data_IF_482878150466
#
_entry.id   IF_482878150466
#
_cell.length_a   1.000
_cell.length_b   1.000
_cell.length_c   1.000
_cell.angle_alpha   90.00
_cell.angle_beta   90.00
_cell.angle_gamma   90.00
#
_symmetry.space_group_name_H-M   'P 1'
#
loop_
_entity.id
_entity.type
_entity.pdbx_description
1 polymer ?
#
# COMPACT_ATOMS: atom_id res chain seq x y z
N UNK A 1 -8.80 -15.67 36.11
CA UNK A 1 -8.87 -15.69 34.40
C UNK A 1 -8.91 -16.65 33.63
N UNK A 2 -9.37 -16.92 32.91
CA UNK A 2 -9.26 -18.12 32.20
C UNK A 2 -8.39 -17.91 31.29
N UNK A 3 -7.99 -17.60 30.55
CA UNK A 3 -6.32 -17.62 29.80
C UNK A 3 -5.14 -17.89 31.06
N UNK A 4 -4.81 -17.11 32.06
CA UNK A 4 -3.93 -17.32 32.67
C UNK A 4 -3.51 -18.56 33.09
N UNK A 5 -4.90 -19.67 33.30
CA UNK A 5 -5.33 -21.20 33.83
C UNK A 5 -4.61 -22.13 32.53
N UNK A 6 -5.33 -21.44 31.30
CA UNK A 6 -5.13 -22.48 29.97
C UNK A 6 -3.27 -21.88 29.88
N UNK A 7 -3.14 -21.16 29.72
CA UNK A 7 -1.61 -20.70 29.66
C UNK A 7 -0.43 -21.60 30.59
N UNK A 8 -1.04 -21.58 31.82
CA UNK A 8 -0.04 -22.46 32.75
C UNK A 8 -0.15 -24.27 32.66
N UNK A 9 -1.56 -24.39 32.23
CA UNK A 9 -1.67 -25.57 31.33
C UNK A 9 -1.18 -26.53 30.21
N UNK A 10 -0.85 -25.38 29.54
CA UNK A 10 -0.05 -25.82 28.36
C UNK A 10 1.53 -25.51 28.49
N UNK A 11 2.04 -24.37 29.66
CA UNK A 11 3.71 -24.72 29.72
C UNK A 11 3.74 -26.00 30.54
N UNK A 12 2.71 -27.12 31.32
CA UNK A 12 2.91 -28.38 31.75
C UNK A 12 2.36 -29.17 30.26
N UNK A 13 1.80 -28.98 29.74
CA UNK A 13 2.00 -30.06 28.72
C UNK A 13 3.41 -29.36 27.53
N UNK A 14 4.28 -28.74 27.83
CA UNK A 14 4.95 -28.13 27.33
C UNK A 14 6.09 -29.28 27.42
N UNK A 15 5.93 -29.59 28.80
CA UNK A 15 6.86 -30.91 28.98
C UNK A 15 6.85 -32.44 28.58
N UNK A 16 5.64 -32.66 27.78
CA UNK A 16 5.56 -33.33 27.57
C UNK A 16 4.80 -34.02 26.04
N UNK A 17 5.00 -32.13 25.43
CA UNK A 17 4.92 -32.29 23.57
C UNK A 17 5.79 -31.83 23.28
N UNK A 18 7.10 -30.81 23.52
CA UNK A 18 8.40 -30.51 22.85
C UNK A 18 7.98 -29.19 22.48
N UNK A 19 8.90 -28.60 21.72
CA UNK A 19 9.23 -27.34 21.07
C UNK A 19 8.04 -27.03 20.06
N UNK A 20 7.86 -27.83 18.87
CA UNK A 20 6.24 -27.52 18.29
C UNK A 20 5.39 -26.68 18.89
N UNK A 21 4.59 -27.43 19.99
CA UNK A 21 3.83 -26.87 20.92
C UNK A 21 4.08 -25.57 21.36
N UNK A 22 5.33 -26.02 22.09
CA UNK A 22 5.47 -24.35 22.58
C UNK A 22 5.50 -23.17 21.69
N UNK A 23 5.87 -23.31 20.08
CA UNK A 23 6.07 -22.56 19.18
C UNK A 23 4.44 -22.32 19.10
N UNK A 24 3.63 -23.30 18.88
CA UNK A 24 2.81 -22.80 18.57
C UNK A 24 1.39 -22.19 19.59
N UNK A 25 2.28 -22.48 20.69
CA UNK A 25 1.00 -21.13 21.69
C UNK A 25 1.86 -19.82 21.84
N UNK A 26 2.79 -19.81 21.29
CA UNK A 26 3.82 -18.35 21.54
C UNK A 26 2.92 -17.57 20.12
N UNK A 27 2.59 -17.97 19.27
CA UNK A 27 2.14 -17.78 17.92
C UNK A 27 0.73 -17.48 18.33
N UNK A 28 -0.15 -18.50 18.96
CA UNK A 28 -1.55 -17.83 18.89
C UNK A 28 -1.84 -17.03 20.19
N UNK A 29 -0.75 -17.17 21.18
CA UNK A 29 -0.88 -15.59 21.94
C UNK A 29 -0.68 -14.41 21.34
N UNK A 30 0.69 -14.71 20.65
CA UNK A 30 1.02 -13.24 19.84
C UNK A 30 -0.47 -13.28 18.62
N UNK A 31 -0.74 -13.45 18.30
CA UNK A 31 -1.68 -13.58 17.05
C UNK A 31 -3.74 -13.14 17.92
N UNK A 32 -3.70 -13.38 19.11
CA UNK A 32 -4.71 -13.08 19.76
C UNK A 32 -4.58 -11.89 20.83
N UNK A 33 -3.34 -11.22 21.15
CA UNK A 33 -3.05 -10.02 21.37
C UNK A 33 -2.95 -9.18 20.71
N UNK A 34 -2.89 -9.37 19.24
CA UNK A 34 -2.78 -8.15 18.05
C UNK A 34 -4.48 -8.42 17.84
N UNK A 35 -5.28 -9.29 17.57
CA UNK A 35 -6.82 -9.18 17.38
C UNK A 35 -7.60 -8.62 18.45
N UNK A 36 -6.76 -7.94 19.75
CA UNK A 36 -7.44 -7.42 20.95
C UNK A 36 -6.67 -6.09 21.09
N UNK A 37 -5.72 -6.03 19.81
CA UNK A 37 -5.25 -4.55 19.97
C UNK A 37 -4.29 -4.17 21.46
N UNK A 38 -4.05 -5.57 21.88
CA UNK A 38 -2.99 -5.57 22.99
C UNK A 38 -1.31 -5.18 22.59
N UNK A 39 -0.72 -4.10 23.19
CA UNK A 39 0.46 -3.46 22.64
C UNK A 39 1.37 -4.77 23.69
N UNK A 40 1.81 -5.26 22.48
CA UNK A 40 3.83 -6.39 22.77
C UNK A 40 4.48 -5.59 23.08
N UNK A 41 5.56 -5.86 23.53
CA UNK A 41 6.95 -5.88 23.36
C UNK A 41 7.66 -5.85 22.50
N UNK A 42 8.28 -4.74 22.23
CA UNK A 42 8.96 -4.69 20.58
C UNK A 42 9.40 -5.90 19.64
N UNK A 43 8.72 -5.94 18.88
CA UNK A 43 8.80 -6.81 18.14
C UNK A 43 8.77 -6.38 16.61
N UNK A 44 10.22 -6.73 15.61
CA UNK A 44 10.46 -6.52 14.05
C UNK A 44 9.13 -6.96 13.48
N UNK A 45 8.56 -7.82 13.36
CA UNK A 45 7.10 -8.40 13.04
C UNK A 45 6.11 -8.42 13.49
N UNK A 46 4.83 -8.29 12.94
CA UNK A 46 3.41 -8.47 13.78
C UNK A 46 3.09 -10.03 13.01
N UNK A 47 2.08 -10.79 13.40
CA UNK A 47 1.23 -11.75 12.94
C UNK A 47 0.84 -10.90 11.22
N UNK A 48 0.87 -12.19 10.02
CA UNK A 48 0.65 -11.72 9.10
C UNK A 48 -1.42 -11.03 9.12
N UNK A 49 -1.63 -10.49 9.97
CA UNK A 49 -3.30 -9.73 9.70
C UNK A 49 -2.73 -8.28 9.68
N UNK A 50 -4.01 -7.57 9.59
CA UNK A 50 -4.79 -6.35 9.74
C UNK A 50 -3.72 -5.68 11.04
N UNK A 51 -3.36 -4.94 11.18
CA UNK A 51 -3.05 -4.13 12.35
C UNK A 51 -3.98 -3.95 13.30
N UNK A 52 -4.94 -3.12 12.47
CA UNK A 52 -5.97 -2.67 12.92
C UNK A 52 -7.15 -3.72 13.11
N UNK A 53 -7.57 -4.20 14.46
CA UNK A 53 -8.29 -5.13 14.39
C UNK A 53 -10.00 -4.48 13.94
N UNK A 54 -10.86 -5.38 13.19
CA UNK A 54 -12.47 -5.02 12.99
C UNK A 54 -12.90 -4.06 14.20
N UNK A 55 -13.25 -4.62 15.25
CA UNK A 55 -14.06 -3.85 15.90
C UNK A 55 -13.32 -2.69 16.68
N UNK A 56 -12.23 -2.25 16.45
CA UNK A 56 -11.73 -1.07 16.52
C UNK A 56 -11.76 -0.14 15.41
N UNK A 57 -11.94 -0.79 14.04
CA UNK A 57 -12.27 0.08 12.90
C UNK A 57 -13.49 0.96 12.83
N UNK A 58 -12.88 2.30 12.97
CA UNK A 58 -14.29 3.37 12.58
C UNK A 58 -15.11 2.81 11.54
N UNK A 59 -16.38 3.46 11.53
CA UNK A 59 -17.47 3.61 10.74
C UNK A 59 -16.62 3.96 9.46
N UNK A 60 -17.28 3.29 8.07
CA UNK A 60 -16.69 3.92 7.16
C UNK A 60 -17.13 5.12 6.89
N UNK A 61 -16.72 6.47 6.58
CA UNK A 61 -17.62 7.70 6.92
C UNK A 61 -18.17 8.21 4.93
N UNK A 62 -17.99 7.52 4.01
CA UNK A 62 -18.04 7.42 2.60
C UNK A 62 -19.46 6.87 2.25
N UNK A 63 -19.89 6.88 1.29
CA UNK A 63 -20.81 5.80 0.64
C UNK A 63 -19.89 5.00 -0.52
N UNK A 64 -19.88 3.30 0.02
CA UNK A 64 -18.81 2.32 -0.26
C UNK A 64 -19.39 1.85 -1.97
N UNK A 65 -20.59 1.95 -2.19
CA UNK A 65 -21.02 1.57 -3.46
C UNK A 65 -20.79 2.95 -4.45
N UNK A 66 -21.19 4.00 -4.01
CA UNK A 66 -20.67 5.37 -4.98
C UNK A 66 -19.24 5.28 -5.40
N UNK A 67 -18.61 5.56 -4.20
CA UNK A 67 -16.84 5.06 -4.52
C UNK A 67 -16.36 3.96 -5.34
N UNK A 68 -16.97 2.57 -5.36
CA UNK A 68 -16.61 1.55 -5.86
C UNK A 68 -17.12 1.84 -7.46
N UNK A 69 -18.19 2.47 -7.34
CA UNK A 69 -18.62 2.77 -9.18
C UNK A 69 -17.47 3.78 -9.65
N UNK A 70 -16.88 4.94 -9.13
CA UNK A 70 -16.26 6.01 -9.31
C UNK A 70 -14.72 5.12 -9.60
N UNK A 71 -14.30 4.21 -8.68
CA UNK A 71 -13.01 3.90 -8.70
C UNK A 71 -12.95 2.95 -10.03
N UNK A 72 -14.36 2.16 -10.13
CA UNK A 72 -14.07 1.06 -11.33
C UNK A 72 -14.48 1.75 -12.72
N UNK A 73 -15.01 2.99 -12.56
CA UNK A 73 -14.84 3.72 -14.28
C UNK A 73 -13.36 4.31 -14.21
N UNK A 74 -12.78 5.17 -13.20
CA UNK A 74 -11.38 5.39 -13.32
C UNK A 74 -10.60 4.40 -13.84
N UNK A 75 -10.44 3.03 -13.20
CA UNK A 75 -9.71 1.84 -13.70
C UNK A 75 -9.97 1.46 -15.14
N UNK A 76 -11.29 1.66 -15.76
CA UNK A 76 -11.42 1.19 -17.08
C UNK A 76 -11.18 2.13 -17.82
N UNK A 77 -11.16 3.27 -17.59
CA UNK A 77 -10.45 5.02 -18.20
C UNK A 77 -9.14 4.81 -18.40
N UNK A 78 -8.49 4.41 -17.59
CA UNK A 78 -6.93 4.51 -17.40
C UNK A 78 -6.65 3.01 -18.03
N UNK A 79 -6.92 2.02 -17.90
CA UNK A 79 -6.94 0.83 -19.15
C UNK A 79 -7.27 1.05 -20.77
N UNK A 80 -8.29 1.97 -20.79
CA UNK A 80 -8.69 1.98 -22.13
C UNK A 80 -7.65 2.71 -22.64
N UNK A 81 -7.35 4.18 -22.08
CA UNK A 81 -6.54 5.25 -22.21
C UNK A 81 -4.63 4.19 -22.66
N UNK A 82 -4.62 3.73 -22.00
CA UNK A 82 -3.35 2.48 -22.24
C UNK A 82 -3.68 1.59 -23.34
N UNK A 83 -4.26 0.72 -23.25
CA UNK A 83 -4.34 -0.24 -24.79
C UNK A 83 -4.78 0.64 -25.80
N UNK A 84 -5.51 1.91 -25.88
CA UNK A 84 -5.85 2.44 -27.35
C UNK A 84 -4.83 3.02 -27.52
N UNK A 85 -3.46 3.49 -26.76
CA UNK A 85 -2.64 4.13 -26.90
C UNK A 85 -1.44 3.08 -27.82
N UNK A 86 -1.22 2.04 -27.02
CA UNK A 86 -0.56 0.97 -27.61
C UNK A 86 -1.40 0.52 -29.14
N UNK A 87 -2.80 0.21 -29.38
CA UNK A 87 -3.26 0.16 -30.51
C UNK A 87 -2.67 1.15 -31.56
N UNK A 88 -2.32 2.37 -31.55
CA UNK A 88 -2.38 3.12 -32.65
C UNK A 88 -0.81 3.49 -32.94
N UNK A 89 -0.05 3.29 -31.83
CA UNK A 89 1.08 3.53 -32.11
C UNK A 89 1.99 2.32 -30.83
N UNK A 90 2.65 1.62 -31.82
CA UNK A 90 3.32 0.58 -31.51
C UNK A 90 4.21 0.66 -30.60
N UNK A 91 4.54 -0.01 -29.83
CA UNK A 91 5.91 0.20 -28.42
C UNK A 91 5.79 1.15 -27.49
N UNK A 92 4.59 1.63 -27.87
CA UNK A 92 4.53 3.33 -26.82
C UNK A 92 4.52 2.96 -25.47
N UNK A 93 4.05 1.54 -24.70
CA UNK A 93 4.10 1.09 -23.61
C UNK A 93 2.73 1.64 -23.02
N UNK A 94 3.51 1.73 -21.59
CA UNK A 94 2.28 2.37 -20.16
C UNK A 94 2.22 1.32 -19.63
N UNK A 95 1.75 1.06 -18.61
CA UNK A 95 1.77 0.85 -17.00
C UNK A 95 0.40 0.67 -16.65
N UNK A 96 -0.21 -0.30 -16.53
CA UNK A 96 -1.80 -1.03 -15.93
C UNK A 96 -2.19 -1.46 -14.70
N UNK A 97 -0.66 -2.54 -14.51
CA UNK A 97 -1.23 -3.11 -13.23
C UNK A 97 -0.91 -2.26 -11.98
N UNK A 98 -0.09 -1.94 -11.65
CA UNK A 98 0.50 -0.25 -10.83
C UNK A 98 -0.93 0.00 -10.45
N UNK A 99 -1.46 1.07 -11.45
CA UNK A 99 -2.74 1.19 -10.39
C UNK A 99 -3.99 0.67 -10.30
N UNK A 100 -4.20 -0.61 -11.21
CA UNK A 100 -4.92 -1.72 -11.09
C UNK A 100 -4.92 -2.10 -9.47
N UNK A 101 -3.44 -2.32 -9.20
CA UNK A 101 -3.77 -2.81 -7.78
C UNK A 101 -3.80 -1.59 -6.88
N UNK A 102 -3.68 -0.45 -7.00
CA UNK A 102 -3.38 0.55 -5.54
C UNK A 102 -4.70 1.23 -6.12
N UNK A 103 -5.65 1.13 -7.33
CA UNK A 103 -7.10 2.18 -7.19
C UNK A 103 -7.23 2.58 -5.94
N UNK A 104 -7.99 1.48 -5.05
CA UNK A 104 -8.24 1.57 -3.47
C UNK A 104 -7.80 2.09 -2.81
N UNK A 105 -6.71 2.53 -3.08
CA UNK A 105 -5.71 3.29 -1.87
C UNK A 105 -5.65 4.94 -2.39
N UNK A 106 -5.65 5.35 -3.73
CA UNK A 106 -6.30 6.14 -4.39
C UNK A 106 -7.75 7.17 -4.13
N UNK A 107 -8.45 6.48 -4.64
CA UNK A 107 -9.90 6.32 -4.12
C UNK A 107 -10.16 7.17 -2.76
N UNK A 108 -9.95 5.87 -2.21
CA UNK A 108 -9.73 6.28 -0.37
C UNK A 108 -8.96 7.67 -0.01
N UNK A 109 -7.61 7.77 -0.31
CA UNK A 109 -7.04 8.77 -0.74
C UNK A 109 -7.59 10.13 -0.72
N UNK A 110 -8.16 10.09 -2.28
CA UNK A 110 -8.87 11.79 -2.61
C UNK A 110 -10.37 11.70 -2.15
N UNK A 111 -11.07 10.53 -1.83
CA UNK A 111 -12.15 11.07 -1.19
C UNK A 111 -12.31 11.54 0.70
N UNK A 112 -10.99 11.11 1.31
CA UNK A 112 -11.09 10.67 2.91
C UNK A 112 -10.46 11.61 3.25
N UNK A 113 -8.50 11.92 2.41
CA UNK A 113 -7.63 11.52 2.96
C UNK A 113 -6.59 13.31 3.20
N UNK A 114 -6.88 12.92 2.00
CA UNK A 114 -5.80 14.59 0.96
C UNK A 114 -6.76 15.40 0.88
N UNK A 115 -6.08 16.49 1.40
CA UNK A 115 -7.02 17.84 1.68
C UNK A 115 -6.11 19.00 0.27
N UNK A 116 -7.02 19.16 -0.26
CA UNK A 116 -6.72 20.57 -1.37
C UNK A 116 -5.91 21.72 -0.99
N UNK A 117 -5.76 22.89 -1.63
CA UNK A 117 -5.88 24.09 -1.48
C UNK A 117 -7.23 24.67 -1.42
N UNK A 118 -7.51 25.39 -0.32
CA UNK A 118 -8.71 25.82 -0.20
C UNK A 118 -8.75 27.37 0.17
N UNK A 119 -10.01 27.68 0.87
CA UNK A 119 -10.06 29.20 0.56
C UNK A 119 -10.10 29.89 2.00
N UNK A 120 -9.76 28.62 2.66
CA UNK A 120 -8.93 29.64 4.24
C UNK A 120 -7.63 30.00 4.22
N UNK A 121 -6.92 29.78 3.05
CA UNK A 121 -5.64 29.75 2.93
C UNK A 121 -4.76 28.96 3.04
N UNK A 122 -5.14 27.52 3.08
CA UNK A 122 -4.80 26.02 2.71
C UNK A 122 -4.05 26.00 1.73
N UNK A 123 -2.83 25.72 1.85
CA UNK A 123 -2.14 25.60 0.74
C UNK A 123 -2.28 24.20 0.08
N UNK A 124 -3.14 22.85 1.07
CA UNK A 124 -3.47 21.78 0.45
C UNK A 124 -1.87 20.71 0.95
N UNK A 125 -2.14 19.49 0.76
CA UNK A 125 -0.97 18.89 1.57
C UNK A 125 -0.31 18.37 0.00
N UNK A 126 1.12 18.23 0.21
CA UNK A 126 1.67 17.48 -1.18
C UNK A 126 1.83 15.66 -0.86
N UNK A 127 1.69 15.56 -2.38
CA UNK A 127 1.50 14.46 -2.42
C UNK A 127 2.54 13.94 -3.81
N UNK A 128 3.00 12.85 -3.17
CA UNK A 128 4.24 11.63 -4.21
C UNK A 128 3.75 10.98 -4.49
N UNK A 129 3.31 11.07 -6.16
CA UNK A 129 2.16 9.90 -6.64
C UNK A 129 2.87 9.06 -7.20
N UNK A 130 2.59 7.89 -7.08
CA UNK A 130 3.89 6.64 -8.01
C UNK A 130 3.97 6.75 -8.90
N UNK A 131 4.93 6.86 -9.97
CA UNK A 131 5.25 7.15 -11.56
C UNK A 131 4.31 6.26 -11.96
N UNK A 132 3.97 4.84 -11.88
CA UNK A 132 3.75 3.82 -13.00
C UNK A 132 2.26 3.78 -12.64
N UNK A 133 1.89 4.96 -11.61
CA UNK A 133 0.20 5.17 -11.41
C UNK A 133 -0.01 5.96 -12.04
N UNK A 134 0.23 6.85 -13.04
CA UNK A 134 -0.14 7.82 -13.50
C UNK A 134 -1.39 7.52 -14.56
N UNK A 135 -1.39 6.96 -15.13
CA UNK A 135 -2.84 6.22 -16.37
C UNK A 135 -3.67 6.65 -15.39
N UNK A 136 -3.72 6.09 -13.97
CA UNK A 136 -5.15 6.68 -13.32
C UNK A 136 -5.75 7.66 -12.49
N UNK A 137 -4.45 8.59 -12.09
CA UNK A 137 -4.10 10.24 -11.77
C UNK A 137 -4.73 10.93 -13.39
N UNK A 138 -4.60 10.37 -14.74
CA UNK A 138 -4.88 11.16 -15.78
C UNK A 138 -6.67 10.31 -15.87
N UNK A 139 -6.79 9.09 -15.68
CA UNK A 139 -8.33 8.99 -15.89
C UNK A 139 -9.26 9.61 -14.58
N UNK A 140 -8.70 10.02 -13.43
CA UNK A 140 -9.23 10.63 -12.36
C UNK A 140 -9.61 12.29 -12.83
N UNK A 141 -8.53 12.90 -13.30
CA UNK A 141 -8.61 14.21 -14.00
C UNK A 141 -9.67 14.25 -14.71
N UNK A 142 -10.05 13.31 -15.84
CA UNK A 142 -11.02 13.22 -16.81
C UNK A 142 -12.01 13.36 -16.66
N UNK A 143 -12.72 12.28 -15.47
CA UNK A 143 -13.78 12.46 -14.99
C UNK A 143 -14.35 13.43 -13.98
N UNK A 144 -12.69 14.70 -13.28
CA UNK A 144 -13.36 15.62 -13.19
C UNK A 144 -13.90 16.88 -13.82
N UNK A 145 -13.22 16.12 -15.22
CA UNK A 145 -13.58 17.84 -16.13
C UNK A 145 -12.11 18.32 -16.62
N UNK A 146 -10.70 18.16 -15.64
CA UNK A 146 -9.42 18.84 -15.48
C UNK A 146 -8.50 18.38 -17.00
N UNK A 147 -9.06 17.41 -17.59
CA UNK A 147 -9.02 16.56 -18.55
C UNK A 147 -9.65 16.38 -19.61
N UNK A 148 -8.85 16.61 -20.93
CA UNK A 148 -10.19 16.67 -22.50
C UNK A 148 -9.81 15.13 -22.54
N UNK A 149 -10.61 14.61 -23.72
CA UNK A 149 -10.44 13.10 -24.32
C UNK A 149 -9.30 13.26 -25.55
N UNK A 150 -9.50 14.76 -26.01
CA UNK A 150 -8.02 14.61 -26.98
C UNK A 150 -6.39 14.15 -25.82
N UNK A 151 -6.64 15.19 -24.93
CA UNK A 151 -5.21 14.58 -23.92
C UNK A 151 -5.57 13.38 -23.80
N UNK A 152 -6.44 12.76 -23.23
CA UNK A 152 -6.43 11.03 -22.89
C UNK A 152 -5.57 10.21 -24.73
N UNK A 153 -5.99 10.51 -25.45
CA UNK A 153 -5.62 10.57 -26.75
C UNK A 153 -4.17 10.38 -26.76
N UNK A 154 -3.38 11.30 -26.31
CA UNK A 154 -2.42 11.94 -26.48
C UNK A 154 -1.34 10.92 -25.33
N UNK A 155 -1.84 10.03 -24.40
CA UNK A 155 -1.00 9.93 -23.65
C UNK A 155 0.56 9.06 -24.18
N UNK A 156 1.48 9.59 -23.23
CA UNK A 156 2.65 9.39 -23.71
C UNK A 156 3.17 10.25 -25.05
N UNK A 157 2.54 11.36 -25.45
CA UNK A 157 2.63 12.07 -26.40
C UNK A 157 2.52 13.50 -26.31
N UNK A 158 3.73 13.54 -24.93
CA UNK A 158 3.75 14.88 -24.46
C UNK A 158 3.96 16.29 -25.78
N UNK A 159 4.64 15.99 -26.23
CA UNK A 159 4.59 16.98 -27.48
C UNK A 159 4.00 17.38 -28.48
N UNK A 160 2.67 16.99 -28.56
CA UNK A 160 1.49 17.32 -29.27
C UNK A 160 1.09 18.72 -29.14
N UNK A 161 0.94 18.96 -30.29
CA UNK A 161 0.42 20.48 -30.29
C UNK A 161 -1.10 20.73 -29.40
N UNK A 162 -1.98 19.46 -29.28
CA UNK A 162 -3.34 19.94 -28.82
C UNK A 162 -3.05 19.53 -27.20
N UNK A 163 -1.62 19.26 -26.97
CA UNK A 163 -1.59 18.75 -25.32
C UNK A 163 -1.48 17.27 -25.44
N UNK A 164 -0.20 16.72 -25.38
CA UNK A 164 -0.11 15.05 -24.36
C UNK A 164 0.10 15.27 -23.26
N UNK A 165 -0.10 13.69 -22.68
CA UNK A 165 0.24 13.70 -21.47
C UNK A 165 1.54 13.10 -21.02
N UNK A 166 2.47 13.07 -19.81
CA UNK A 166 3.77 12.65 -19.85
C UNK A 166 3.71 11.61 -19.44
N UNK A 167 5.06 10.69 -19.82
CA UNK A 167 4.86 9.39 -19.63
C UNK A 167 5.07 9.23 -17.76
N UNK A 168 5.27 9.84 -17.12
CA UNK A 168 5.37 9.83 -15.47
C UNK A 168 4.95 11.38 -15.34
N UNK A 169 4.76 11.53 -13.76
CA UNK A 169 4.73 13.06 -13.06
C UNK A 169 6.19 13.67 -13.44
N UNK A 170 5.87 14.87 -14.17
CA UNK A 170 6.58 15.51 -15.03
C UNK A 170 6.13 16.91 -14.99
N UNK A 171 6.35 17.67 -14.06
CA UNK A 171 6.66 18.75 -13.47
C UNK A 171 6.54 20.17 -14.66
N UNK A 172 7.95 19.73 -15.57
CA UNK A 172 8.68 20.36 -16.66
C UNK A 172 7.24 20.39 -17.51
N UNK A 173 7.48 19.46 -17.94
CA UNK A 173 6.11 18.91 -19.42
C UNK A 173 4.69 18.91 -19.25
N UNK A 174 4.20 19.20 -17.90
CA UNK A 174 2.86 19.08 -17.09
C UNK A 174 2.69 20.10 -16.24
N UNK A 175 3.25 21.49 -16.08
CA UNK A 175 3.46 22.41 -14.77
C UNK A 175 1.78 22.81 -14.17
N UNK A 176 1.19 22.97 -14.98
CA UNK A 176 -0.25 22.93 -14.03
C UNK A 176 -0.66 21.83 -13.71
N UNK A 177 -0.67 20.29 -13.52
CA UNK A 177 -1.03 19.28 -13.19
C UNK A 177 -0.13 18.65 -12.23
N UNK A 178 1.20 18.71 -12.54
CA UNK A 178 2.24 17.81 -11.60
C UNK A 178 2.91 18.74 -10.87
N UNK A 179 2.60 18.50 -9.62
CA UNK A 179 3.75 19.41 -8.58
C UNK A 179 5.57 18.70 -8.21
N UNK A 180 5.42 17.22 -8.34
CA UNK A 180 6.68 16.19 -8.07
C UNK A 180 6.75 15.48 -8.85
N UNK A 181 8.10 15.53 -9.59
CA UNK A 181 8.65 14.28 -10.51
C UNK A 181 8.78 12.74 -9.50
N UNK A 182 8.26 12.17 -10.43
CA UNK A 182 8.31 10.85 -9.63
C UNK A 182 8.31 9.73 -10.82
N UNK A 183 9.15 8.30 -10.48
CA UNK A 183 9.32 7.51 -11.87
C UNK A 183 9.29 6.10 -10.84
N UNK A 184 8.95 5.76 -9.96
CA UNK A 184 8.72 4.35 -9.20
C UNK A 184 10.08 3.62 -8.99
N UNK A 185 11.61 4.71 -8.83
CA UNK A 185 12.66 4.22 -8.93
C UNK A 185 13.46 4.41 -7.55
N UNK A 186 12.53 5.23 -6.30
CA UNK A 186 13.43 5.63 -5.61
C UNK A 186 13.44 6.69 -5.12
N UNK A 187 13.23 8.22 -5.74
CA UNK A 187 13.36 9.35 -5.62
C UNK A 187 12.38 10.00 -5.04
N UNK A 188 11.14 9.71 -5.51
CA UNK A 188 9.94 10.25 -4.80
C UNK A 188 10.05 10.29 -3.48
N UNK A 189 10.41 8.38 -2.76
CA UNK A 189 10.14 8.15 -1.36
C UNK A 189 10.97 9.50 -0.94
N UNK A 190 12.46 9.54 -0.89
CA UNK A 190 13.58 10.26 -0.38
C UNK A 190 13.32 11.33 -0.51
N UNK A 191 12.92 12.12 -1.60
CA UNK A 191 12.45 13.38 -2.12
C UNK A 191 11.52 14.02 -1.10
N UNK A 192 10.19 13.22 -0.71
CA UNK A 192 9.39 13.31 -0.20
C UNK A 192 9.74 13.68 1.62
N UNK A 193 10.89 12.37 2.33
CA UNK A 193 11.19 13.15 3.27
C UNK A 193 12.01 14.32 3.34
N UNK A 194 12.41 14.97 2.40
CA UNK A 194 12.85 16.54 2.66
C UNK A 194 11.94 17.45 2.52
N UNK A 195 11.21 16.67 1.85
CA UNK A 195 10.36 17.78 1.52
C UNK A 195 9.15 18.26 2.75
N UNK A 196 9.28 16.93 3.74
CA UNK A 196 8.49 17.14 4.93
C UNK A 196 9.25 17.48 6.17
N UNK A 197 10.53 17.67 5.98
CA UNK A 197 11.37 18.03 6.46
C UNK A 197 11.72 19.84 5.99
N UNK A 198 11.35 19.93 4.75
CA UNK A 198 11.42 21.43 4.17
C UNK A 198 10.07 22.14 5.23
N UNK A 199 9.38 21.39 5.22
CA UNK A 199 8.10 22.32 5.77
C UNK A 199 8.13 22.20 6.99
N UNK A 200 8.76 21.66 7.69
CA UNK A 200 9.16 21.83 9.82
C UNK A 200 9.89 23.09 9.68
N UNK A 201 10.93 22.86 8.61
CA UNK A 201 11.83 23.95 9.01
C UNK A 201 11.37 25.18 8.53
N UNK A 202 10.40 25.76 7.50
CA UNK A 202 9.55 26.89 7.24
C UNK A 202 8.47 27.35 7.94
N UNK A 203 7.81 26.04 8.98
CA UNK A 203 7.48 26.49 10.17
C UNK A 203 7.70 26.75 11.41
N UNK A 204 9.25 26.14 11.43
CA UNK A 204 10.23 26.52 13.00
C UNK A 204 10.63 27.90 12.90
N UNK A 205 10.77 28.48 11.47
CA UNK A 205 11.13 29.97 11.36
C UNK A 205 9.95 30.80 11.06
N UNK A 206 8.95 30.81 11.22
CA UNK A 206 7.78 31.29 11.07
C UNK A 206 7.73 32.02 9.59
N UNK A 207 8.21 31.05 8.77
CA UNK A 207 8.27 31.70 7.66
C UNK A 207 7.23 31.64 6.29
N UNK A 208 6.29 30.16 6.83
CA UNK A 208 5.10 29.73 6.27
C UNK A 208 4.55 28.82 7.32
N UNK A 209 3.27 28.77 7.70
CA UNK A 209 2.38 28.34 8.26
C UNK A 209 2.29 26.88 7.58
N UNK A 210 2.77 25.76 7.94
CA UNK A 210 3.00 24.38 6.93
C UNK A 210 2.58 23.23 8.69
N UNK A 211 2.41 23.29 9.90
CA UNK A 211 2.02 22.54 11.07
C UNK A 211 1.16 21.55 10.00
N UNK A 212 -0.13 22.11 9.98
CA UNK A 212 -1.08 21.29 9.40
C UNK A 212 -0.65 20.53 8.06
N UNK A 213 0.21 20.45 7.22
CA UNK A 213 0.75 20.16 5.62
C UNK A 213 0.99 18.87 6.14
N UNK A 214 0.37 17.83 5.37
CA UNK A 214 0.62 16.61 5.09
C UNK A 214 1.05 16.53 3.76
N UNK A 215 2.64 15.97 4.10
CA UNK A 215 3.31 14.93 2.75
C UNK A 215 2.93 13.28 2.29
N UNK A 216 2.59 13.02 1.68
CA UNK A 216 1.88 11.73 1.24
C UNK A 216 3.03 10.93 0.05
N UNK A 217 3.73 9.64 0.73
CA UNK A 217 4.53 9.21 -1.00
C UNK A 217 4.06 8.04 -1.21
N UNK A 218 3.45 7.70 -2.52
CA UNK A 218 3.08 6.16 -2.79
C UNK A 218 3.96 5.82 -3.13
N UNK A 219 4.16 4.56 -3.16
CA UNK A 219 5.42 3.71 -3.87
C UNK A 219 4.88 1.88 -3.67
N UNK A 220 5.69 1.50 -4.24
CA UNK A 220 5.57 -0.03 -4.61
C UNK A 220 6.77 -0.79 -3.89
N UNK A 221 6.34 -2.09 -3.66
CA UNK A 221 7.17 -3.09 -2.85
C UNK A 221 8.28 -3.07 -3.40
N UNK A 222 8.31 -3.65 -4.48
CA UNK A 222 10.07 -3.59 -5.89
C UNK A 222 10.30 -2.14 -5.68
N UNK A 223 9.66 -1.18 -5.64
CA UNK A 223 10.37 0.43 -5.34
C UNK A 223 11.46 0.50 -4.35
N UNK A 224 11.15 -0.41 -3.06
CA UNK A 224 11.93 -0.08 -1.42
C UNK A 224 12.67 -1.09 -1.64
N UNK A 225 13.23 -1.58 -2.76
CA UNK A 225 14.50 -2.81 -3.04
C UNK A 225 15.59 -1.24 -3.71
N UNK A 226 15.39 -0.73 -3.94
CA UNK A 226 16.13 0.75 -4.32
C UNK A 226 16.80 1.82 -3.26
N UNK A 227 18.07 1.81 -2.70
CA UNK A 227 18.65 2.70 -1.57
C UNK A 227 18.59 3.54 -1.46
N UNK A 228 17.63 4.67 -2.44
CA UNK A 228 17.29 5.99 -2.07
C UNK A 228 15.87 5.87 -1.31
N UNK A 229 15.18 4.40 -1.56
CA UNK A 229 13.68 4.50 -0.92
C UNK A 229 14.00 4.60 0.50
N UNK A 230 15.40 3.54 0.87
CA UNK A 230 15.68 3.07 2.18
C UNK A 230 16.83 4.33 2.84
N UNK A 231 16.88 4.61 1.99
CA UNK A 231 18.32 5.54 2.45
C UNK A 231 18.45 6.72 3.80
N UNK A 232 16.83 7.24 3.71
CA UNK A 232 16.60 8.21 4.40
C UNK A 232 15.53 8.11 5.72
N UNK A 233 15.28 6.95 5.83
CA UNK A 233 13.65 6.22 6.59
C UNK A 233 14.46 6.78 8.41
N UNK A 234 15.81 6.44 8.48
CA UNK A 234 15.84 6.52 9.42
C UNK A 234 15.89 7.96 10.44
N UNK A 235 16.52 9.38 9.35
CA UNK A 235 16.36 10.31 9.22
C UNK A 235 15.26 10.78 9.57
N UNK A 236 13.84 10.89 9.17
CA UNK A 236 12.63 11.09 8.90
C UNK A 236 12.16 10.05 10.74
N UNK A 237 12.17 9.40 11.15
CA UNK A 237 12.19 9.03 12.34
C UNK A 237 12.96 9.97 13.73
N UNK A 238 14.34 10.51 13.55
CA UNK A 238 15.06 10.88 14.46
C UNK A 238 14.83 12.33 14.11
N UNK A 239 14.09 12.66 13.18
CA UNK A 239 13.71 14.31 13.35
C UNK A 239 11.92 14.27 13.52
N UNK A 240 11.18 13.30 13.81
CA UNK A 240 9.90 13.13 14.18
C UNK A 240 9.16 13.94 13.19
N UNK A 241 9.39 13.33 12.08
CA UNK A 241 8.68 13.89 10.60
C UNK A 241 7.07 13.91 10.54
N UNK A 242 6.59 13.61 11.80
CA UNK A 242 4.72 13.47 11.80
C UNK A 242 3.95 14.00 10.64
N UNK A 243 4.21 14.30 10.04
CA UNK A 243 3.62 14.99 8.65
C UNK A 243 4.02 14.43 7.49
N UNK A 244 4.93 13.13 7.57
CA UNK A 244 5.13 12.50 6.25
C UNK A 244 4.60 11.46 6.75
N UNK A 245 3.90 10.49 5.57
CA UNK A 245 2.79 9.66 5.56
C UNK A 245 3.45 8.36 4.02
N UNK A 246 4.18 7.47 4.66
CA UNK A 246 4.29 6.17 3.13
C UNK A 246 3.17 5.46 3.08
N UNK A 247 2.77 5.41 1.93
CA UNK A 247 1.53 4.48 1.40
C UNK A 247 2.54 3.31 0.46
N UNK A 248 2.33 2.00 1.16
CA UNK A 248 3.18 0.95 0.13
C UNK A 248 2.17 -0.12 -0.14
N UNK A 249 2.41 0.08 -1.53
CA UNK A 249 1.46 -0.79 -2.88
C UNK A 249 1.74 -2.32 -2.33
N UNK A 250 1.79 -3.02 -1.94
CA UNK A 250 2.47 -4.38 -1.76
C UNK A 250 1.61 -5.42 -2.95
N UNK A 251 2.06 -5.05 -4.02
CA UNK A 251 0.85 -6.18 -5.13
C UNK A 251 1.91 -7.19 -5.17
N UNK A 252 2.93 -7.43 -5.20
CA UNK A 252 3.95 -8.44 -5.71
C UNK A 252 4.99 -8.99 -6.84
N UNK A 253 4.69 -7.30 -7.36
CA UNK A 253 5.50 -7.28 -9.06
C UNK A 253 6.48 -6.38 -8.85
N UNK A 254 7.59 -6.99 -9.21
CA UNK A 254 8.80 -5.95 -9.56
C UNK A 254 8.77 -5.55 -11.68
N UNK A 255 9.80 -4.86 -11.43
CA UNK A 255 10.06 -4.36 -13.23
C UNK A 255 10.93 -5.84 -13.54
N UNK A 256 11.46 -6.43 -13.57
CA UNK A 256 12.18 -7.86 -14.10
C UNK A 256 11.55 -9.33 -13.42
N UNK A 257 10.54 -8.61 -13.17
CA UNK A 257 9.41 -10.41 -13.05
C UNK A 257 8.90 -10.35 -11.64
N UNK A 258 8.48 -11.65 -10.91
CA UNK A 258 7.56 -11.64 -9.73
C UNK A 258 8.78 -11.50 -8.39
N UNK A 259 8.40 -11.09 -7.61
CA UNK A 259 8.89 -11.34 -6.18
C UNK A 259 9.61 -12.62 -5.83
N UNK A 260 10.94 -12.65 -5.39
CA UNK A 260 11.53 -14.09 -5.63
C UNK A 260 11.37 -14.57 -4.47
N UNK A 261 11.25 -15.88 -4.43
CA UNK A 261 11.53 -16.75 -3.53
C UNK A 261 10.35 -17.17 -2.22
N UNK A 262 11.27 -17.07 -1.33
CA UNK A 262 10.51 -17.93 -0.02
C UNK A 262 10.37 -16.74 1.42
N UNK A 263 10.17 -15.37 0.65
CA UNK A 263 9.74 -14.12 1.45
C UNK A 263 8.79 -13.96 1.42
N UNK A 264 8.33 -13.17 2.56
CA UNK A 264 7.40 -12.08 2.70
C UNK A 264 7.26 -10.92 2.61
N UNK A 265 7.19 -10.41 1.14
CA UNK A 265 7.74 -8.58 1.54
C UNK A 265 7.06 -7.97 2.60
N UNK A 266 5.89 -8.39 2.64
CA UNK A 266 5.28 -7.37 3.34
C UNK A 266 5.72 -7.32 5.25
N UNK A 267 6.50 -8.28 5.55
CA UNK A 267 7.11 -8.90 7.13
C UNK A 267 8.15 -8.35 6.88
N UNK A 268 9.22 -7.74 5.88
CA UNK A 268 10.27 -7.78 5.64
C UNK A 268 10.15 -6.00 5.72
N UNK A 269 9.84 -5.41 5.16
CA UNK A 269 9.05 -4.21 5.06
C UNK A 269 8.47 -3.31 6.04
N UNK A 270 7.95 -4.32 6.84
CA UNK A 270 7.31 -3.95 8.14
C UNK A 270 8.64 -3.50 9.40
N UNK A 271 9.20 -5.31 9.39
CA UNK A 271 10.90 -5.32 10.42
C UNK A 271 11.28 -3.79 10.01
N UNK A 272 11.88 -3.41 8.62
CA UNK A 272 12.55 -2.36 8.04
C UNK A 272 12.33 -1.02 9.33
N UNK A 273 11.18 -0.83 8.32
CA UNK A 273 10.31 0.00 9.08
C UNK A 273 10.07 0.26 10.45
N UNK A 274 9.66 -0.43 10.79
CA UNK A 274 9.47 -0.55 12.59
C UNK A 274 11.18 -0.15 13.11
N UNK A 275 11.99 -0.96 12.96
CA UNK A 275 13.13 -1.09 12.71
C UNK A 275 13.92 0.52 13.17
N UNK A 276 13.65 1.27 11.58
CA UNK A 276 14.03 2.63 11.70
C UNK A 276 12.92 3.55 12.34
N UNK A 277 12.47 3.02 13.56
CA UNK A 277 11.22 3.85 14.35
C UNK A 277 10.34 4.55 13.58
N UNK A 278 9.66 3.90 12.74
CA UNK A 278 8.40 4.43 12.33
C UNK A 278 6.52 3.40 12.38
N UNK A 279 6.19 4.18 12.56
CA UNK A 279 4.93 3.47 13.12
C UNK A 279 3.83 2.96 12.09
N UNK A 280 4.02 1.71 11.68
CA UNK A 280 3.42 0.51 11.14
C UNK A 280 2.59 0.38 10.96
N UNK A 281 1.32 0.06 9.71
CA UNK A 281 0.30 -0.34 9.57
C UNK A 281 -0.18 -0.94 8.49
N UNK A 282 -0.30 -1.89 8.61
CA UNK A 282 -0.41 -3.27 8.14
C UNK A 282 -1.65 -3.90 7.41
N UNK A 283 -2.36 -3.63 6.45
CA UNK A 283 -3.29 -3.79 5.92
C UNK A 283 -3.12 -5.01 4.86
N UNK A 284 -3.73 -6.58 5.10
CA UNK A 284 -3.38 -7.59 4.54
C UNK A 284 -4.59 -8.03 4.03
N UNK A 285 -6.30 -8.06 4.73
CA UNK A 285 -7.29 -8.47 4.16
C UNK A 285 -8.04 -7.50 4.00
N UNK A 286 -9.07 -7.53 2.95
CA UNK A 286 -9.90 -7.06 3.00
C UNK A 286 -11.52 -7.46 3.66
N UNK A 287 -12.54 -6.63 3.74
CA UNK A 287 -13.38 -6.94 4.62
C UNK A 287 -14.45 -8.71 4.57
N UNK A 288 -13.88 -9.10 3.07
CA UNK A 288 -14.78 -10.21 2.62
C UNK A 288 -13.73 -11.74 3.17
N UNK A 289 -12.76 -11.41 4.17
CA UNK A 289 -12.10 -12.32 4.34
C UNK A 289 -12.46 -12.10 6.12
N UNK A 290 -13.14 -10.77 6.43
CA UNK A 290 -13.61 -11.96 8.09
C UNK A 290 -14.53 -12.64 8.54
N UNK A 291 -15.89 -12.42 7.69
CA UNK A 291 -16.43 -14.06 7.91
C UNK A 291 -15.26 -15.18 8.20
N UNK A 292 -14.43 -15.29 7.15
CA UNK A 292 -13.86 -16.82 7.46
C UNK A 292 -12.57 -16.59 8.46
N UNK A 293 -11.99 -16.06 8.47
CA UNK A 293 -11.51 -15.70 9.52
C UNK A 293 -12.31 -15.50 11.32
N UNK A 294 -13.24 -14.87 10.99
CA UNK A 294 -14.16 -15.22 12.45
C UNK A 294 -14.74 -16.69 12.62
N UNK A 295 -14.65 -17.59 11.62
CA UNK A 295 -15.11 -19.14 11.49
C UNK A 295 -13.86 -19.79 11.40
N UNK A 296 -12.49 -19.38 11.38
CA UNK A 296 -11.38 -20.29 11.97
C UNK A 296 -11.07 -20.30 13.52
N UNK A 297 -11.99 -20.95 14.31
CA UNK A 297 -11.94 -21.39 15.89
C UNK A 297 -10.35 -22.09 15.80
N UNK A 298 -9.98 -23.03 14.80
CA UNK A 298 -8.58 -23.60 15.19
C UNK A 298 -7.41 -22.68 15.10
N UNK A 299 -7.72 -21.56 14.55
CA UNK A 299 -6.33 -20.68 13.68
C UNK A 299 -5.81 -21.40 12.33
N UNK A 300 -6.42 -21.83 11.66
CA UNK A 300 -5.75 -23.32 10.75
C UNK A 300 -5.35 -22.26 9.75
N UNK A 301 -6.57 -21.59 9.29
CA UNK A 301 -6.64 -20.62 8.10
C UNK A 301 -5.58 -19.52 8.61
N UNK A 302 -5.45 -19.09 9.51
CA UNK A 302 -4.18 -17.54 9.96
C UNK A 302 -3.30 -18.52 9.65
N UNK A 303 -2.95 -19.77 10.55
CA UNK A 303 -1.18 -20.34 10.18
C UNK A 303 -1.31 -20.70 8.91
N UNK A 304 -2.20 -21.10 8.01
CA UNK A 304 -1.94 -20.94 6.79
C UNK A 304 -1.36 -19.78 6.25
N UNK A 305 -1.80 -18.85 6.21
CA UNK A 305 -2.03 -17.53 5.21
C UNK A 305 -0.55 -16.85 5.63
N UNK A 306 0.09 -17.46 6.98
CA UNK A 306 1.42 -16.76 7.77
C UNK A 306 2.35 -17.63 6.97
N UNK A 307 2.38 -19.06 6.77
CA UNK A 307 3.35 -20.29 6.07
C UNK A 307 3.27 -19.90 4.70
N UNK A 308 2.10 -19.43 3.59
CA UNK A 308 2.52 -19.39 2.53
C UNK A 308 3.19 -17.89 1.98
N UNK A 309 4.02 -18.14 1.16
CA UNK A 309 5.23 -16.82 0.57
C UNK A 309 4.32 -16.32 -0.24
N UNK A 310 5.09 -14.81 -0.43
CA UNK A 310 4.72 -14.45 -2.28
C UNK A 310 4.70 -15.12 -3.71
N UNK A 311 5.65 -16.03 -3.39
CA UNK A 311 5.86 -16.23 -4.77
C UNK A 311 4.29 -17.55 -5.07
N UNK A 312 4.16 -18.35 -3.89
CA UNK A 312 3.10 -19.17 -3.88
C UNK A 312 1.83 -18.34 -3.70
N UNK A 313 1.28 -16.72 -3.46
CA UNK A 313 0.41 -15.91 -3.62
C UNK A 313 0.51 -15.56 -5.16
N UNK A 314 1.48 -15.13 -5.30
CA UNK A 314 1.56 -14.99 -7.10
C UNK A 314 1.14 -16.32 -8.08
N UNK A 315 1.37 -17.30 -8.21
CA UNK A 315 1.06 -18.73 -8.30
C UNK A 315 -0.44 -18.68 -8.66
N UNK A 316 -1.13 -18.34 -7.12
CA UNK A 316 -3.14 -18.49 -7.26
C UNK A 316 -3.27 -17.35 -7.64
N UNK A 317 -2.86 -16.43 -8.05
CA UNK A 317 -3.31 -15.13 -8.92
C UNK A 317 -3.69 -15.46 -10.35
N UNK A 318 -2.66 -16.17 -10.48
CA UNK A 318 -2.82 -16.55 -11.87
C UNK A 318 -3.15 -17.95 -12.19
N UNK A 319 -4.28 -18.68 -11.28
CA UNK A 319 -4.39 -20.06 -11.72
C UNK A 319 -6.11 -19.93 -12.36
N UNK A 320 -6.52 -20.73 -12.57
CA UNK A 320 -8.13 -20.96 -13.27
C UNK A 320 -8.72 -21.61 -11.66
N UNK A 321 -9.82 -20.72 -11.24
CA UNK A 321 -10.22 -20.66 -9.89
C UNK A 321 -10.42 -22.46 -9.88
N UNK A 322 -10.61 -23.08 -10.51
CA UNK A 322 -10.99 -24.45 -10.32
C UNK A 322 -9.23 -25.83 -10.07
N UNK A 323 -8.44 -24.72 -10.33
CA UNK A 323 -6.74 -25.44 -10.34
C UNK A 323 -6.40 -25.04 -8.97
N UNK A 324 -6.74 -23.64 -8.40
CA UNK A 324 -6.29 -22.92 -7.48
C UNK A 324 -7.33 -24.23 -6.00
N UNK A 325 -8.32 -24.77 -6.52
CA UNK A 325 -9.09 -25.32 -5.10
C UNK A 325 -8.54 -26.44 -4.77
N UNK A 326 -8.25 -27.01 -6.27
CA UNK A 326 -7.44 -28.81 -5.83
C UNK A 326 -6.15 -28.33 -5.70
N UNK A 327 -5.28 -27.71 -5.87
CA UNK A 327 -3.80 -27.15 -5.42
C UNK A 327 -3.94 -27.12 -3.58
N UNK A 328 -4.84 -26.16 -3.14
CA UNK A 328 -4.89 -25.53 -1.83
C UNK A 328 -5.97 -26.88 -1.15
N UNK A 329 -6.06 -28.04 -1.55
CA UNK A 329 -6.74 -29.31 -1.36
C UNK A 329 -5.46 -30.36 -0.97
N UNK A 330 -4.64 -30.56 -1.98
CA UNK A 330 -3.93 -31.26 -1.59
C UNK A 330 -2.85 -31.32 -1.04
N UNK A 331 -2.40 -29.63 -0.69
CA UNK A 331 -1.20 -28.84 0.01
C UNK A 331 -1.67 -29.32 1.76
N UNK A 332 -3.28 -29.26 1.73
CA UNK A 332 -3.79 -29.60 3.08
C UNK A 332 -3.67 -30.99 3.52
N UNK A 333 -3.82 -31.70 2.37
CA UNK A 333 -4.03 -33.23 2.96
C UNK A 333 -2.73 -34.07 3.12
N UNK A 334 -1.14 -33.35 2.76
CA UNK A 334 0.07 -33.77 2.67
C UNK A 334 0.90 -33.43 4.28
#
# INVERSE_FOLDING_TARGET
TPIASSAASDVYKRQSKGTDRAHFLLETLERLAAEKGVELPFQSNTPYINTIPTERQPAYPGNRELERRIKSIIRWNAMAMVVRANKYFEGLGGHISTFASSATLYEVGFQHFFRGRGESGYDGDHIYFQGHASPGMYARAFLEGRLTEENLKNFRREMQPEGGLSSYPHPWLMPSFWEYPTVSMGLGPIMSIYQARFNRYLENRGIKETANQRVWAFLGDGECDEPETLGAISMASREKLDNLIFVINCNLQRLDGPVRGNGKVIQELEAIFKGAGWNVIKVVWGEEWEPLLAADKTGLLSKRMMEVVDGQYQKYTGMPCLLYTSDAADEAIG
#
